data_IF_383426066127
#
_entry.id   IF_383426066127
#
_cell.length_a   1.000
_cell.length_b   1.000
_cell.length_c   1.000
_cell.angle_alpha   90.00
_cell.angle_beta   90.00
_cell.angle_gamma   90.00
#
_symmetry.space_group_name_H-M   'P 1'
#
loop_
_entity.id
_entity.type
_entity.pdbx_description
1 polymer ?
#
# COMPACT_ATOMS: atom_id res chain seq x y z
N UNK A 1 -21.01 -0.44 33.79
CA UNK A 1 -21.49 0.94 34.37
C UNK A 1 -21.00 1.82 34.33
N UNK A 2 -20.63 3.20 33.30
CA UNK A 2 -19.99 4.10 33.76
C UNK A 2 -20.67 5.07 34.64
N UNK A 3 -19.61 5.70 36.56
CA UNK A 3 -20.21 6.51 36.74
C UNK A 3 -20.71 7.81 36.41
N UNK A 4 -22.01 8.21 35.94
CA UNK A 4 -22.73 9.53 35.59
C UNK A 4 -21.74 10.25 36.92
N UNK A 5 -21.39 11.39 36.50
CA UNK A 5 -20.61 12.84 37.34
C UNK A 5 -21.75 13.12 38.10
N UNK A 6 -22.49 12.32 38.83
CA UNK A 6 -23.00 13.32 40.10
C UNK A 6 -22.83 14.33 41.02
N UNK A 7 -22.35 15.38 40.41
CA UNK A 7 -22.23 16.53 41.49
C UNK A 7 -23.26 16.95 41.97
N UNK A 8 -23.64 17.00 43.02
CA UNK A 8 -24.74 17.51 44.02
C UNK A 8 -23.94 19.03 44.42
N UNK A 9 -25.11 19.88 44.13
CA UNK A 9 -25.55 20.80 44.11
C UNK A 9 -25.59 21.44 45.38
N UNK A 10 -24.36 22.57 45.50
CA UNK A 10 -23.96 22.29 47.14
C UNK A 10 -25.15 24.22 47.83
N UNK A 11 -24.60 24.57 49.06
CA UNK A 11 -25.63 25.40 49.38
C UNK A 11 -25.69 26.72 48.48
N UNK A 12 -24.41 26.91 47.88
CA UNK A 12 -24.57 28.25 47.04
C UNK A 12 -25.43 28.40 45.63
N UNK A 13 -25.25 27.14 45.36
CA UNK A 13 -26.03 26.43 44.03
C UNK A 13 -27.46 26.95 44.18
N UNK A 14 -28.02 26.41 45.40
CA UNK A 14 -29.22 26.36 46.02
C UNK A 14 -29.76 27.74 46.10
N UNK A 15 -28.86 28.78 46.55
CA UNK A 15 -29.56 30.14 47.06
C UNK A 15 -29.50 30.60 45.54
N UNK A 16 -28.35 30.42 44.61
CA UNK A 16 -28.37 31.42 43.31
C UNK A 16 -29.23 30.71 42.70
N UNK A 17 -29.85 29.20 42.75
CA UNK A 17 -30.99 28.89 41.62
C UNK A 17 -32.61 29.14 41.90
N UNK A 18 -32.43 29.35 43.80
CA UNK A 18 -33.39 30.28 44.16
C UNK A 18 -33.89 31.85 43.80
N UNK A 19 -32.52 32.34 43.83
CA UNK A 19 -32.97 34.01 43.00
C UNK A 19 -33.07 34.06 41.89
N UNK A 20 -32.67 33.27 41.26
CA UNK A 20 -32.60 33.49 39.67
C UNK A 20 -32.18 31.77 38.90
N UNK A 21 -33.19 30.99 38.38
CA UNK A 21 -33.22 29.82 37.61
C UNK A 21 -32.11 29.35 36.84
N UNK A 22 -32.09 30.48 36.02
CA UNK A 22 -31.32 30.89 34.77
C UNK A 22 -29.52 30.89 35.42
N UNK A 23 -29.69 31.61 36.10
CA UNK A 23 -27.96 31.65 37.11
C UNK A 23 -27.71 30.35 37.53
N UNK A 24 -28.32 29.62 38.09
CA UNK A 24 -28.46 28.45 38.71
C UNK A 24 -28.27 27.44 37.59
N UNK A 25 -28.46 27.03 36.92
CA UNK A 25 -28.40 26.18 35.63
C UNK A 25 -26.93 26.59 34.73
N UNK A 26 -26.51 27.87 34.59
CA UNK A 26 -25.01 28.53 34.32
C UNK A 26 -24.15 27.98 34.73
N UNK A 27 -23.97 28.33 36.12
CA UNK A 27 -22.97 27.74 37.19
C UNK A 27 -23.17 26.17 37.21
N UNK A 28 -24.26 25.39 37.21
CA UNK A 28 -24.14 24.08 37.18
C UNK A 28 -23.69 23.75 35.60
N UNK A 29 -24.47 24.05 34.72
CA UNK A 29 -23.34 23.22 33.68
C UNK A 29 -21.56 24.36 33.62
N UNK A 30 -21.51 24.75 34.52
CA UNK A 30 -19.95 25.25 34.70
C UNK A 30 -18.90 24.07 35.53
N UNK A 31 -19.73 23.86 36.28
CA UNK A 31 -19.22 23.07 37.31
C UNK A 31 -19.11 21.58 36.52
N UNK A 32 -19.98 21.40 35.94
CA UNK A 32 -19.99 20.13 35.17
C UNK A 32 -18.78 20.04 34.22
N UNK A 33 -18.86 21.13 33.34
CA UNK A 33 -17.77 21.32 32.36
C UNK A 33 -16.45 21.41 33.18
N UNK A 34 -16.21 21.89 34.05
CA UNK A 34 -15.10 21.88 35.03
C UNK A 34 -14.89 20.66 35.21
N UNK A 35 -15.29 19.52 36.30
CA UNK A 35 -15.48 18.49 36.36
C UNK A 35 -14.73 17.28 35.06
N UNK A 36 -15.64 17.34 34.39
CA UNK A 36 -15.57 16.51 32.73
C UNK A 36 -14.15 17.11 32.16
N UNK A 37 -13.61 18.55 32.26
CA UNK A 37 -12.49 18.79 32.11
C UNK A 37 -11.15 18.23 32.47
N UNK A 38 -11.63 18.50 34.20
CA UNK A 38 -10.47 18.08 35.13
C UNK A 38 -10.57 16.49 35.08
N UNK A 39 -11.23 15.30 35.05
CA UNK A 39 -11.27 13.93 34.07
C UNK A 39 -10.22 14.02 33.10
N UNK A 40 -10.92 14.57 32.12
CA UNK A 40 -9.65 14.95 31.07
C UNK A 40 -8.26 14.73 31.07
N UNK A 41 -7.81 16.18 32.29
CA UNK A 41 -7.15 15.92 32.43
C UNK A 41 -6.12 15.29 33.17
N UNK A 42 -7.07 14.73 34.28
CA UNK A 42 -6.40 13.71 34.70
C UNK A 42 -6.23 12.12 34.46
N UNK A 43 -6.51 11.91 33.06
CA UNK A 43 -6.39 10.77 31.64
C UNK A 43 -5.08 11.19 31.09
N UNK A 44 -4.98 12.35 31.49
CA UNK A 44 -3.41 13.18 30.40
C UNK A 44 -2.08 12.86 31.46
N UNK A 45 -2.78 12.89 32.99
CA UNK A 45 -1.17 13.17 33.77
C UNK A 45 -1.11 11.24 34.20
N UNK A 46 -1.95 10.58 33.90
CA UNK A 46 -1.84 9.12 34.16
C UNK A 46 -0.80 7.97 33.16
N UNK A 47 0.43 8.43 33.10
CA UNK A 47 1.35 7.01 32.37
C UNK A 47 1.01 7.62 30.78
N UNK A 48 2.27 7.48 30.35
CA UNK A 48 2.00 6.79 28.42
C UNK A 48 1.31 6.25 27.65
N UNK A 49 0.17 6.75 27.91
CA UNK A 49 -0.98 5.65 27.12
C UNK A 49 -0.65 6.20 25.79
N UNK A 50 -0.38 5.00 24.73
CA UNK A 50 -0.66 5.16 23.86
C UNK A 50 -2.23 6.16 23.19
N UNK A 51 -2.09 7.16 23.01
CA UNK A 51 -3.60 7.46 22.25
C UNK A 51 -4.31 6.51 21.29
N UNK A 52 -3.68 6.02 20.32
CA UNK A 52 -3.95 4.38 20.10
C UNK A 52 -4.58 3.59 20.81
N UNK A 53 -4.21 3.51 21.71
CA UNK A 53 -5.09 2.19 22.36
C UNK A 53 -6.34 2.84 22.98
N UNK A 54 -6.59 4.07 23.17
CA UNK A 54 -7.75 4.98 24.04
C UNK A 54 -8.93 4.12 23.54
N UNK A 55 -10.18 4.26 24.36
CA UNK A 55 -11.09 3.37 24.14
C UNK A 55 -12.37 5.10 24.46
N UNK A 56 -11.51 6.11 24.87
CA UNK A 56 -12.31 7.36 25.26
C UNK A 56 -12.50 8.05 23.99
N UNK A 57 -13.65 9.18 24.13
CA UNK A 57 -14.13 10.47 23.27
C UNK A 57 -14.01 10.01 21.85
N UNK A 58 -13.21 10.66 20.96
CA UNK A 58 -13.42 10.40 19.02
C UNK A 58 -13.28 9.25 19.05
N UNK A 59 -11.74 8.42 19.66
CA UNK A 59 -11.30 7.11 19.50
C UNK A 59 -12.37 6.03 19.77
N UNK A 60 -13.13 6.35 20.16
CA UNK A 60 -14.67 5.53 20.75
C UNK A 60 -15.02 4.49 19.73
N UNK A 61 -15.47 5.30 18.68
CA UNK A 61 -15.94 4.62 17.33
C UNK A 61 -15.09 4.02 16.64
N UNK A 62 -13.50 4.26 16.65
CA UNK A 62 -12.51 3.95 15.80
C UNK A 62 -11.93 2.37 16.46
N UNK A 63 -12.81 1.46 16.19
CA UNK A 63 -12.23 -0.10 16.00
C UNK A 63 -12.08 -0.76 14.96
N UNK A 64 -10.75 -0.87 14.26
CA UNK A 64 -9.95 -1.64 13.47
C UNK A 64 -10.20 -3.20 13.20
N UNK A 65 -10.86 -3.48 12.57
CA UNK A 65 -11.34 -4.48 12.42
C UNK A 65 -9.73 -6.11 12.53
N UNK A 66 -9.48 -6.52 13.38
CA UNK A 66 -8.44 -7.48 13.33
C UNK A 66 -8.12 -8.37 12.60
N UNK A 67 -9.15 -8.57 11.41
CA UNK A 67 -8.99 -9.59 10.43
C UNK A 67 -8.69 -8.57 9.10
N UNK A 68 -7.76 -7.71 9.36
CA UNK A 68 -7.69 -6.51 8.39
C UNK A 68 -7.79 -7.12 6.77
N UNK A 69 -6.76 -8.23 6.52
CA UNK A 69 -6.57 -8.86 5.06
C UNK A 69 -7.73 -9.21 4.62
N UNK A 70 -8.57 -10.10 5.09
CA UNK A 70 -9.77 -10.00 4.41
C UNK A 70 -10.89 -8.72 4.10
N UNK A 71 -10.69 -8.23 4.75
CA UNK A 71 -11.61 -6.71 4.44
C UNK A 71 -10.79 -6.00 3.44
N UNK A 72 -9.54 -6.68 3.31
CA UNK A 72 -8.63 -5.40 2.35
C UNK A 72 -8.73 -5.92 1.21
N UNK A 73 -8.76 -7.67 0.70
CA UNK A 73 -8.97 -8.43 -0.75
C UNK A 73 -10.33 -7.86 -1.01
N UNK A 74 -11.34 -7.42 -0.22
CA UNK A 74 -13.03 -7.33 -0.92
C UNK A 74 -12.61 -5.43 -1.14
N UNK A 75 -11.82 -4.87 -0.69
CA UNK A 75 -11.84 -3.81 -0.93
C UNK A 75 -10.69 -3.39 -1.99
N UNK A 76 -9.89 -4.14 -2.21
CA UNK A 76 -9.10 -3.87 -3.04
C UNK A 76 -9.07 -3.71 -4.40
N UNK A 77 -10.18 -4.16 -5.28
CA UNK A 77 -10.93 -3.87 -6.52
C UNK A 77 -11.60 -2.41 -6.59
N UNK A 78 -11.99 -2.10 -5.57
CA UNK A 78 -12.42 -0.95 -5.45
C UNK A 78 -11.55 0.16 -5.74
N UNK A 79 -10.65 -0.23 -4.61
CA UNK A 79 -9.50 1.11 -4.24
C UNK A 79 -9.02 1.21 -5.88
N UNK A 80 -8.16 0.29 -6.63
CA UNK A 80 -7.84 0.31 -8.06
C UNK A 80 -8.57 0.89 -8.69
N UNK A 81 -9.96 0.63 -8.81
CA UNK A 81 -11.10 1.19 -9.57
C UNK A 81 -10.44 2.58 -9.42
N UNK A 82 -10.97 3.26 -8.39
CA UNK A 82 -11.02 4.36 -7.73
C UNK A 82 -9.56 5.54 -7.97
N UNK A 83 -8.40 4.23 -7.85
CA UNK A 83 -7.17 5.09 -8.08
C UNK A 83 -6.95 5.36 -9.73
N UNK A 84 -7.43 4.01 -10.55
CA UNK A 84 -7.10 4.36 -11.85
C UNK A 84 -8.00 5.88 -12.46
N UNK A 85 -9.45 5.48 -12.03
CA UNK A 85 -10.16 6.42 -12.41
C UNK A 85 -9.81 7.61 -11.95
N UNK A 86 -8.98 7.93 -11.13
CA UNK A 86 -8.41 9.30 -10.05
C UNK A 86 -6.82 9.61 -11.16
N UNK A 87 -6.02 8.73 -11.46
CA UNK A 87 -5.13 9.11 -12.40
C UNK A 87 -5.50 9.03 -14.31
N UNK A 88 -6.79 8.69 -14.46
CA UNK A 88 -7.38 8.85 -15.52
C UNK A 88 -7.92 10.39 -16.35
N UNK A 89 -8.56 10.78 -14.77
CA UNK A 89 -9.96 11.73 -15.19
C UNK A 89 -9.26 13.18 -14.23
N UNK A 90 -8.03 12.89 -13.13
CA UNK A 90 -7.54 14.15 -12.51
C UNK A 90 -5.95 14.47 -12.77
N UNK A 91 -6.14 15.53 -13.50
CA UNK A 91 -4.88 16.02 -14.59
C UNK A 91 -3.57 16.14 -13.43
N UNK A 92 -4.02 16.40 -11.81
CA UNK A 92 -2.97 16.73 -10.81
C UNK A 92 -2.23 15.65 -10.30
N UNK A 93 -3.38 14.27 -10.11
CA UNK A 93 -2.89 12.94 -9.83
C UNK A 93 -2.23 12.44 -11.25
N UNK A 94 -2.59 12.56 -12.33
CA UNK A 94 -1.83 12.04 -13.49
C UNK A 94 -0.31 12.61 -13.61
N UNK A 95 -0.65 13.91 -13.54
CA UNK A 95 1.06 14.82 -13.84
C UNK A 95 1.91 13.72 -12.36
N UNK A 96 1.71 13.97 -11.23
CA UNK A 96 1.77 13.63 -10.06
C UNK A 96 3.07 11.60 -10.52
N UNK A 97 1.59 10.98 -10.82
CA UNK A 97 1.95 9.98 -11.18
C UNK A 97 2.94 9.81 -12.59
N UNK A 98 2.70 10.58 -13.51
CA UNK A 98 3.59 10.27 -14.37
C UNK A 98 5.16 11.03 -14.52
N UNK A 99 5.01 11.81 -12.96
CA UNK A 99 6.59 12.77 -12.97
C UNK A 99 6.71 11.58 -11.95
N UNK A 100 6.43 11.15 -10.87
CA UNK A 100 7.21 10.02 -10.07
C UNK A 100 7.64 8.90 -11.13
N UNK A 101 6.66 8.31 -11.81
CA UNK A 101 7.24 7.31 -12.62
C UNK A 101 8.33 7.70 -13.65
N UNK A 102 8.46 8.85 -14.61
CA UNK A 102 9.62 9.14 -14.83
C UNK A 102 10.83 9.51 -14.31
N UNK A 103 10.82 10.10 -13.14
CA UNK A 103 12.16 10.48 -12.33
C UNK A 103 12.53 9.40 -11.70
N UNK A 104 11.96 8.27 -11.65
CA UNK A 104 12.18 7.17 -11.15
C UNK A 104 13.00 5.71 -11.92
N UNK A 105 12.45 6.03 -12.91
CA UNK A 105 13.09 4.97 -14.41
C UNK A 105 13.90 5.97 -15.26
N UNK A 106 13.53 7.48 -15.80
CA UNK A 106 14.34 8.02 -16.40
C UNK A 106 14.33 7.42 -17.71
N UNK A 107 15.46 7.27 -18.88
CA UNK A 107 15.53 6.37 -19.94
C UNK A 107 16.06 4.95 -19.68
N UNK A 108 15.58 4.09 -18.61
CA UNK A 108 15.21 2.99 -18.11
C UNK A 108 16.08 2.47 -17.28
N UNK A 109 16.37 1.73 -16.79
CA UNK A 109 17.33 0.97 -16.09
C UNK A 109 18.15 -0.01 -16.47
N UNK A 110 19.50 0.25 -16.61
CA UNK A 110 20.42 -0.71 -17.38
C UNK A 110 21.42 -2.05 -16.52
N UNK A 111 21.55 -2.77 -16.58
CA UNK A 111 22.37 -3.44 -15.90
C UNK A 111 23.88 -3.35 -16.06
N UNK A 112 24.62 -3.20 -15.55
CA UNK A 112 26.10 -3.00 -15.29
C UNK A 112 26.60 -4.57 -15.34
N UNK A 113 26.99 -5.20 -15.94
CA UNK A 113 27.74 -6.87 -15.88
C UNK A 113 29.14 -6.43 -15.27
N UNK A 114 29.97 -7.16 -13.96
CA UNK A 114 30.82 -7.20 -13.32
C UNK A 114 30.62 -8.42 -12.53
N UNK A 115 30.94 -9.58 -13.77
CA UNK A 115 31.80 -10.60 -13.26
C UNK A 115 33.23 -10.10 -12.50
N UNK A 116 33.53 -11.47 -11.40
CA UNK A 116 34.57 -11.26 -10.45
C UNK A 116 35.09 -12.58 -10.80
N UNK A 117 36.52 -12.23 -11.55
CA UNK A 117 37.43 -12.39 -12.13
C UNK A 117 38.16 -13.90 -11.31
N UNK A 118 38.26 -13.30 -9.96
CA UNK A 118 39.09 -14.19 -9.00
C UNK A 118 38.30 -15.45 -8.86
N UNK A 119 36.74 -15.01 -8.21
CA UNK A 119 36.14 -15.87 -7.78
C UNK A 119 35.71 -16.87 -8.93
N UNK A 120 35.44 -16.70 -10.23
CA UNK A 120 35.46 -17.37 -11.54
C UNK A 120 36.89 -18.12 -12.28
N UNK A 121 37.70 -18.07 -11.48
CA UNK A 121 39.35 -18.05 -11.53
C UNK A 121 39.44 -18.08 -13.74
N UNK A 122 38.86 -16.42 -13.88
CA UNK A 122 39.56 -16.06 -15.57
C UNK A 122 40.82 -15.05 -14.96
N UNK A 123 40.61 -14.57 -16.56
CA UNK A 123 41.53 -13.27 -16.13
C UNK A 123 40.90 -11.94 -16.40
N UNK A 124 40.94 -10.72 -16.10
CA UNK A 124 40.44 -9.62 -15.71
C UNK A 124 40.12 -9.35 -17.34
N UNK A 125 40.72 -9.81 -18.61
CA UNK A 125 40.46 -9.21 -20.02
C UNK A 125 39.07 -10.14 -20.01
N UNK A 126 39.13 -11.49 -19.86
CA UNK A 126 37.74 -12.42 -19.64
C UNK A 126 36.74 -11.78 -19.38
N UNK A 127 36.88 -11.30 -17.96
CA UNK A 127 35.45 -11.29 -17.31
C UNK A 127 34.92 -9.70 -18.07
N UNK A 128 35.95 -8.84 -18.58
CA UNK A 128 35.60 -7.55 -19.39
C UNK A 128 34.89 -8.18 -20.59
N UNK A 129 35.70 -9.02 -21.16
CA UNK A 129 35.00 -9.39 -22.38
C UNK A 129 33.45 -10.20 -22.31
N UNK A 130 33.56 -10.77 -21.18
CA UNK A 130 32.00 -11.29 -20.66
C UNK A 130 31.19 -10.17 -20.76
N UNK A 131 31.14 -9.24 -20.09
CA UNK A 131 31.10 -8.01 -19.23
C UNK A 131 30.29 -7.44 -20.57
N UNK A 132 30.64 -6.88 -21.87
CA UNK A 132 30.34 -6.64 -22.76
C UNK A 132 29.61 -7.11 -23.89
N UNK A 133 29.49 -8.38 -23.57
CA UNK A 133 28.94 -9.52 -24.74
C UNK A 133 27.56 -9.47 -23.72
N UNK A 134 27.25 -9.46 -22.17
CA UNK A 134 26.78 -9.15 -21.49
C UNK A 134 25.77 -8.53 -21.98
N UNK A 135 26.11 -7.06 -21.80
CA UNK A 135 25.36 -5.92 -22.25
C UNK A 135 24.56 -5.49 -23.37
N UNK A 136 25.93 -6.04 -24.56
CA UNK A 136 25.63 -6.36 -26.19
C UNK A 136 24.07 -7.04 -26.13
N UNK A 137 23.86 -8.37 -25.59
CA UNK A 137 22.94 -9.42 -25.29
C UNK A 137 21.54 -8.35 -24.88
N UNK A 138 22.11 -8.01 -23.62
CA UNK A 138 20.68 -7.22 -23.13
C UNK A 138 20.21 -5.92 -23.69
N UNK A 139 21.34 -5.38 -24.19
CA UNK A 139 20.56 -4.05 -25.45
C UNK A 139 19.22 -4.75 -26.75
N UNK A 140 20.24 -6.05 -27.09
CA UNK A 140 19.28 -6.64 -27.81
C UNK A 140 18.08 -7.17 -27.81
N UNK A 141 18.48 -7.90 -26.20
CA UNK A 141 16.75 -8.04 -25.71
C UNK A 141 15.66 -7.27 -25.23
N UNK A 142 15.91 -6.15 -24.37
CA UNK A 142 14.86 -4.79 -24.11
C UNK A 142 14.41 -4.79 -26.23
N UNK A 143 14.89 -4.95 -26.75
CA UNK A 143 13.87 -4.47 -28.20
C UNK A 143 13.27 -5.31 -28.48
N UNK A 144 12.98 -6.40 -28.05
CA UNK A 144 11.79 -7.59 -28.51
C UNK A 144 11.75 -8.25 -27.05
N UNK A 145 12.10 -7.42 -25.70
CA UNK A 145 11.60 -8.19 -24.11
C UNK A 145 10.46 -8.53 -24.63
N UNK A 146 9.37 -7.17 -24.90
CA UNK A 146 7.56 -7.09 -24.91
C UNK A 146 7.01 -8.22 -25.61
N UNK A 147 6.38 -9.53 -25.30
CA UNK A 147 5.47 -10.36 -26.08
C UNK A 147 4.83 -10.16 -26.97
N UNK A 148 4.16 -9.22 -27.07
CA UNK A 148 3.11 -8.48 -28.09
C UNK A 148 4.41 -7.70 -29.04
N UNK A 149 5.61 -7.66 -29.14
CA UNK A 149 6.51 -6.80 -30.03
C UNK A 149 6.28 -5.48 -30.51
N UNK A 150 5.89 -4.57 -29.33
CA UNK A 150 4.95 -3.07 -29.51
C UNK A 150 6.15 -2.46 -28.91
N UNK A 151 6.37 -2.51 -27.73
CA UNK A 151 7.14 -1.71 -26.79
C UNK A 151 8.74 -2.13 -26.42
N UNK A 152 9.44 -1.37 -25.87
CA UNK A 152 10.91 -1.32 -25.65
C UNK A 152 11.07 -1.67 -24.18
N UNK A 153 11.82 -2.95 -23.47
CA UNK A 153 12.15 -2.87 -22.29
C UNK A 153 11.77 -1.79 -21.38
N UNK A 154 12.46 -0.58 -21.92
CA UNK A 154 12.44 0.77 -21.10
C UNK A 154 11.26 1.46 -20.78
N UNK A 155 10.09 0.94 -21.69
CA UNK A 155 8.18 1.34 -21.61
C UNK A 155 8.01 0.89 -20.82
N UNK A 156 8.12 -0.87 -20.71
CA UNK A 156 7.60 -1.71 -19.86
C UNK A 156 8.26 -1.55 -18.38
N UNK A 157 9.80 -1.01 -17.84
CA UNK A 157 9.63 -0.45 -16.77
C UNK A 157 8.86 0.69 -16.37
N UNK A 158 8.85 1.76 -17.45
CA UNK A 158 7.54 2.83 -16.95
C UNK A 158 6.50 2.68 -16.75
N UNK A 159 5.71 1.65 -17.76
CA UNK A 159 4.58 0.94 -16.96
C UNK A 159 4.38 0.36 -15.68
N UNK A 160 5.23 -0.33 -15.28
CA UNK A 160 5.32 -1.12 -14.59
C UNK A 160 5.41 -0.06 -13.01
N UNK A 161 5.92 0.30 -13.04
CA UNK A 161 6.33 1.75 -12.46
C UNK A 161 5.03 2.72 -12.30
N UNK A 162 4.35 2.89 -12.95
CA UNK A 162 3.15 3.86 -13.46
C UNK A 162 2.24 2.71 -12.83
N UNK A 163 1.85 2.03 -12.93
CA UNK A 163 1.44 0.48 -12.71
C UNK A 163 1.54 0.70 -10.85
N UNK A 164 2.37 0.19 -10.28
CA UNK A 164 3.06 0.00 -9.00
C UNK A 164 2.53 1.74 -8.78
N UNK A 165 2.26 3.02 -9.02
CA UNK A 165 1.96 4.18 -8.13
C UNK A 165 0.59 3.93 -8.19
N UNK A 166 -0.11 3.72 -8.68
CA UNK A 166 -1.85 3.81 -8.79
C UNK A 166 -2.36 2.61 -8.50
N UNK A 167 -1.63 1.77 -8.66
CA UNK A 167 -2.55 0.25 -8.19
C UNK A 167 -1.86 -0.19 -6.92
N UNK A 168 -0.63 -0.07 -6.70
CA UNK A 168 -0.23 -0.42 -5.71
C UNK A 168 0.95 -1.62 -6.14
N UNK A 169 0.35 -2.60 -7.27
CA UNK A 169 1.20 -3.43 -8.18
C UNK A 169 1.38 -3.44 -9.20
N UNK A 170 2.09 -4.36 -10.25
CA UNK A 170 2.66 -4.91 -10.96
C UNK A 170 2.78 -6.17 -11.50
N UNK A 171 2.11 -6.70 -12.55
CA UNK A 171 2.67 -7.95 -13.02
C UNK A 171 3.21 -8.07 -14.43
N UNK A 172 4.19 -9.38 -14.34
CA UNK A 172 4.93 -9.49 -15.64
C UNK A 172 4.73 -10.87 -15.78
N UNK A 173 4.34 -11.79 -16.93
CA UNK A 173 4.14 -12.82 -17.06
C UNK A 173 5.35 -13.35 -18.12
N UNK A 174 6.56 -13.84 -17.71
CA UNK A 174 7.41 -14.87 -18.45
C UNK A 174 6.98 -15.69 -19.28
N UNK A 175 7.23 -15.60 -20.49
CA UNK A 175 6.98 -16.60 -21.51
C UNK A 175 8.21 -17.12 -22.76
N UNK A 176 7.56 -18.15 -23.15
CA UNK A 176 8.74 -19.01 -23.92
C UNK A 176 8.31 -18.45 -25.58
N UNK A 177 8.75 -17.87 -26.19
CA UNK A 177 8.15 -17.28 -27.92
C UNK A 177 9.64 -17.74 -28.81
N UNK A 178 8.66 -18.64 -29.73
CA UNK A 178 9.91 -19.74 -31.06
C UNK A 178 9.51 -18.60 -31.99
N UNK A 179 9.38 -17.65 -32.44
CA UNK A 179 8.83 -17.08 -33.40
C UNK A 179 10.18 -16.57 -34.27
N UNK A 180 10.04 -16.76 -35.56
CA UNK A 180 11.17 -16.22 -37.05
C UNK A 180 11.56 -14.42 -36.77
N UNK A 181 12.90 -15.00 -36.48
CA UNK A 181 13.61 -13.49 -36.30
C UNK A 181 13.47 -12.77 -35.14
N UNK A 182 13.33 -13.36 -33.93
CA UNK A 182 13.62 -13.37 -32.17
C UNK A 182 14.76 -13.72 -32.06
N UNK A 183 15.33 -13.40 -31.56
CA UNK A 183 16.95 -13.38 -31.07
C UNK A 183 17.14 -14.23 -29.67
N UNK A 184 16.26 -13.84 -28.73
CA UNK A 184 16.10 -14.63 -27.33
C UNK A 184 14.35 -14.99 -26.99
N UNK A 185 14.42 -16.04 -27.20
CA UNK A 185 12.99 -16.78 -26.37
C UNK A 185 12.21 -16.14 -25.42
N UNK A 186 12.90 -15.47 -24.53
CA UNK A 186 12.40 -15.25 -23.30
C UNK A 186 11.81 -13.93 -23.92
N UNK A 187 10.37 -14.05 -23.76
CA UNK A 187 9.54 -12.03 -23.25
C UNK A 187 8.55 -12.00 -22.16
N UNK A 188 8.38 -11.05 -21.97
CA UNK A 188 7.08 -10.51 -20.74
C UNK A 188 5.85 -9.88 -21.48
N UNK A 189 5.04 -10.55 -20.74
CA UNK A 189 3.59 -9.96 -20.87
C UNK A 189 3.27 -9.49 -19.53
N UNK A 190 2.60 -7.74 -19.97
CA UNK A 190 2.39 -7.30 -18.84
C UNK A 190 1.45 -7.66 -18.62
N UNK A 191 0.76 -7.56 -17.66
CA UNK A 191 -0.60 -8.16 -17.16
C UNK A 191 -1.18 -6.79 -16.29
N UNK A 192 -2.17 -6.78 -16.20
CA UNK A 192 -2.92 -6.03 -15.20
C UNK A 192 -3.31 -6.43 -13.93
N UNK A 193 -3.19 -5.92 -12.76
CA UNK A 193 -3.04 -6.16 -11.37
C UNK A 193 -4.75 -6.64 -10.80
N UNK A 194 -5.71 -6.26 -11.80
CA UNK A 194 -6.70 -7.00 -11.67
C UNK A 194 -6.84 -8.17 -11.64
N UNK A 195 -6.40 -8.52 -13.03
CA UNK A 195 -6.15 -10.29 -13.40
C UNK A 195 -5.83 -10.87 -12.08
N UNK A 196 -4.80 -10.76 -11.44
CA UNK A 196 -4.70 -11.78 -10.00
C UNK A 196 -5.71 -11.74 -8.69
N UNK A 197 -6.68 -13.31 -9.30
CA UNK A 197 -7.90 -13.22 -8.26
C UNK A 197 -7.76 -14.97 -7.78
N UNK A 198 -8.42 -15.45 -6.69
CA UNK A 198 -8.46 -16.01 -6.58
C UNK A 198 -9.95 -16.77 -7.26
N UNK A 199 -9.84 -17.69 -8.29
CA UNK A 199 -10.77 -18.38 -8.61
C UNK A 199 -12.10 -18.81 -7.68
N UNK A 200 -13.55 -18.96 -8.14
CA UNK A 200 -14.46 -18.35 -7.26
C UNK A 200 -14.81 -19.98 -7.21
N UNK A 201 -14.21 -20.95 -7.42
CA UNK A 201 -14.42 -22.49 -7.13
C UNK A 201 -13.39 -23.09 -6.01
N UNK A 202 -12.19 -21.84 -5.68
CA UNK A 202 -10.98 -22.08 -4.89
C UNK A 202 -11.31 -21.18 -3.74
N UNK A 203 -12.29 -20.62 -3.64
CA UNK A 203 -12.29 -19.42 -2.28
C UNK A 203 -12.30 -19.96 -1.15
N UNK A 204 -13.18 -21.59 -1.17
CA UNK A 204 -13.07 -21.94 0.41
C UNK A 204 -11.89 -22.70 0.65
N UNK A 205 -10.31 -22.87 0.03
CA UNK A 205 -9.48 -22.83 0.01
C UNK A 205 -8.82 -21.60 0.93
N UNK A 206 -7.74 -21.82 2.10
CA UNK A 206 -7.06 -21.19 3.28
C UNK A 206 -5.65 -21.16 2.43
N UNK A 207 -5.51 -21.63 1.81
CA UNK A 207 -3.77 -21.96 1.54
C UNK A 207 -3.62 -20.73 -0.41
N UNK A 208 -4.82 -20.42 -0.68
CA UNK A 208 -5.37 -19.34 -2.05
C UNK A 208 -5.52 -18.30 -1.28
N UNK A 209 -5.21 -17.44 -1.13
CA UNK A 209 -5.18 -15.75 -0.47
C UNK A 209 -4.68 -14.61 -1.98
N UNK A 210 -5.70 -14.03 -2.17
CA UNK A 210 -5.57 -13.21 -3.61
C UNK A 210 -5.20 -13.23 -4.69
N UNK A 211 -5.91 -14.38 -4.93
CA UNK A 211 -5.04 -15.04 -6.68
C UNK A 211 -3.50 -16.24 -6.25
N UNK A 212 -3.08 -15.89 -4.92
CA UNK A 212 -1.77 -16.31 -4.68
C UNK A 212 -2.59 -17.77 -3.96
N UNK A 213 -1.28 -18.58 -4.35
CA UNK A 213 -1.71 -20.26 -3.98
C UNK A 213 -0.18 -20.27 -3.11
N UNK A 214 -0.61 -20.02 -1.73
CA UNK A 214 0.45 -20.37 -0.57
C UNK A 214 1.04 -21.71 0.04
N UNK A 215 2.28 -21.70 -0.25
CA UNK A 215 2.63 -23.15 0.83
C UNK A 215 3.11 -22.97 2.18
N UNK A 216 4.02 -23.99 2.71
CA UNK A 216 4.27 -23.84 4.16
C UNK A 216 4.90 -22.35 4.04
N UNK A 217 4.91 -21.94 5.19
CA UNK A 217 5.43 -20.50 5.49
C UNK A 217 4.77 -19.24 5.08
N UNK A 218 4.26 -19.53 4.10
CA UNK A 218 3.06 -18.64 3.18
C UNK A 218 4.19 -18.70 1.94
N UNK A 219 5.16 -19.52 1.36
CA UNK A 219 5.64 -19.54 0.36
C UNK A 219 4.98 -19.11 -0.94
N UNK A 220 4.80 -18.63 -2.14
CA UNK A 220 4.69 -18.82 -2.72
C UNK A 220 4.79 -19.49 -3.84
N UNK A 221 3.23 -20.78 -4.36
CA UNK A 221 3.06 -21.82 -5.09
C UNK A 221 3.23 -21.46 -6.16
N UNK A 222 2.15 -20.86 -6.60
CA UNK A 222 1.61 -20.17 -8.28
C UNK A 222 0.83 -19.13 -7.33
N UNK A 223 -0.52 -18.60 -8.98
CA UNK A 223 -0.48 -17.18 -9.35
C UNK A 223 -1.78 -17.69 -9.78
N UNK A 224 -2.63 -17.46 -9.57
CA UNK A 224 -4.28 -17.77 -10.44
C UNK A 224 -4.91 -16.20 -11.26
#
# INVERSE_FOLDING_TARGET
>A
MRDALDIQPNLIDRLVNYVSPVAGARRMQARYAMAAAGQMASGLVTGVRRLSASQEGTLQSWNPRREQRLSESRAIDNTMQRAESLAANDGHAASCVDSLALNVVGPGLRPQSYPDATALGITDEQAQEFADSAEAAWKIWCKEAHAGGTQHFDDLQYESKRSMFITGEFLHLPVWLEEPGRTFGLALQPLHPARLRTPGDLTHRADIRGGVHLGPYNRPKGYF
#
